data_IF_782379383875
#
_entry.id   IF_782379383875
#
_cell.length_a   1.000
_cell.length_b   1.000
_cell.length_c   1.000
_cell.angle_alpha   90.00
_cell.angle_beta   90.00
_cell.angle_gamma   90.00
#
_symmetry.space_group_name_H-M   'P 1'
#
loop_
_entity.id
_entity.type
_entity.pdbx_description
1 polymer ?
#
# COMPACT_ATOMS: atom_id res chain seq x y z
N UNK A 1 -45.68 -7.35 -0.95
CA UNK A 1 -46.35 -7.97 -2.49
C UNK A 1 -44.66 -8.69 -2.54
N UNK A 2 -45.01 -10.40 -2.38
CA UNK A 2 -44.32 -10.99 -2.55
C UNK A 2 -43.98 -11.17 -3.84
N UNK A 3 -41.96 -12.09 -4.37
CA UNK A 3 -41.78 -11.65 -5.08
C UNK A 3 -42.30 -13.47 -6.09
N UNK A 4 -42.24 -12.98 -7.44
CA UNK A 4 -42.60 -14.27 -8.17
C UNK A 4 -41.94 -15.17 -7.81
N UNK A 5 -42.51 -16.76 -7.70
CA UNK A 5 -41.64 -18.18 -7.16
C UNK A 5 -40.27 -18.56 -7.85
N UNK A 6 -40.07 -18.04 -8.91
CA UNK A 6 -38.72 -17.72 -10.29
C UNK A 6 -38.21 -17.45 -9.75
N UNK A 7 -38.31 -15.90 -8.85
CA UNK A 7 -37.13 -14.84 -8.06
C UNK A 7 -36.82 -15.42 -7.08
N UNK A 8 -37.16 -16.61 -6.10
CA UNK A 8 -36.49 -16.70 -5.14
C UNK A 8 -35.84 -18.27 -5.56
N UNK A 9 -36.63 -18.70 -6.36
CA UNK A 9 -34.91 -19.83 -7.08
C UNK A 9 -33.88 -19.70 -7.57
N UNK A 10 -33.97 -18.18 -8.39
CA UNK A 10 -32.97 -17.74 -8.57
C UNK A 10 -32.08 -16.74 -7.88
N UNK A 11 -32.69 -16.55 -6.83
CA UNK A 11 -31.70 -15.75 -5.43
C UNK A 11 -31.21 -17.02 -4.68
N UNK A 12 -31.54 -18.32 -4.32
CA UNK A 12 -31.16 -19.28 -3.67
C UNK A 12 -30.43 -19.96 -4.72
N UNK A 13 -30.08 -19.85 -5.88
CA UNK A 13 -28.80 -20.33 -6.96
C UNK A 13 -27.71 -19.24 -6.77
N UNK A 14 -28.40 -18.33 -6.70
CA UNK A 14 -27.56 -17.24 -7.22
C UNK A 14 -26.75 -16.86 -5.62
N UNK A 15 -27.31 -17.40 -4.29
CA UNK A 15 -26.51 -17.50 -2.59
C UNK A 15 -25.17 -18.73 -2.62
N UNK A 16 -25.80 -20.12 -3.22
CA UNK A 16 -25.09 -20.81 -3.67
C UNK A 16 -23.98 -21.07 -4.29
N UNK A 17 -24.25 -20.32 -5.51
CA UNK A 17 -22.76 -19.87 -6.08
C UNK A 17 -22.22 -18.51 -6.71
N UNK A 18 -22.66 -17.50 -5.76
CA UNK A 18 -22.35 -16.53 -5.53
C UNK A 18 -20.36 -16.39 -4.95
N UNK A 19 -19.62 -17.56 -4.45
CA UNK A 19 -18.76 -17.25 -3.85
C UNK A 19 -17.69 -17.76 -5.66
N UNK A 20 -18.23 -19.30 -5.91
CA UNK A 20 -17.72 -19.49 -7.65
C UNK A 20 -18.04 -18.01 -9.14
N UNK A 21 -18.94 -17.70 -8.53
CA UNK A 21 -19.33 -16.22 -9.47
C UNK A 21 -18.35 -15.04 -9.03
N UNK A 22 -18.11 -14.97 -8.24
CA UNK A 22 -17.31 -13.29 -7.32
C UNK A 22 -15.94 -14.44 -8.55
N UNK A 23 -15.24 -15.72 -8.01
CA UNK A 23 -13.80 -15.82 -8.27
C UNK A 23 -13.46 -15.42 -9.79
N UNK A 24 -14.44 -15.75 -10.84
CA UNK A 24 -14.43 -15.60 -11.81
C UNK A 24 -15.01 -13.89 -12.63
N UNK A 25 -15.13 -13.10 -11.51
CA UNK A 25 -15.49 -11.77 -12.30
C UNK A 25 -13.97 -10.93 -12.61
N UNK A 26 -13.81 -10.35 -13.31
CA UNK A 26 -12.75 -9.38 -13.82
C UNK A 26 -12.66 -8.48 -12.99
N UNK A 27 -13.55 -8.17 -12.12
CA UNK A 27 -14.04 -7.00 -11.26
C UNK A 27 -13.06 -7.23 -10.08
N UNK A 28 -11.98 -6.73 -9.64
CA UNK A 28 -11.27 -7.51 -7.92
C UNK A 28 -11.84 -7.31 -6.55
N UNK A 29 -12.14 -8.31 -5.81
CA UNK A 29 -12.64 -8.67 -4.73
C UNK A 29 -11.82 -9.45 -4.03
N UNK A 30 -12.29 -9.43 -3.12
CA UNK A 30 -11.98 -9.53 -1.55
C UNK A 30 -12.47 -9.00 -0.35
N UNK A 31 -11.99 -10.59 0.97
CA UNK A 31 -12.49 -10.25 1.88
C UNK A 31 -11.79 -10.19 2.72
N UNK A 32 -12.24 -9.23 4.38
CA UNK A 32 -10.96 -8.98 5.26
C UNK A 32 -11.75 -8.81 6.44
N UNK A 33 -11.31 -9.58 7.70
CA UNK A 33 -11.70 -9.79 8.56
C UNK A 33 -12.23 -8.51 9.85
N UNK A 34 -11.68 -8.72 10.98
CA UNK A 34 -12.14 -7.39 11.66
C UNK A 34 -10.76 -6.99 12.17
N UNK A 35 -9.33 -7.62 12.18
CA UNK A 35 -8.02 -7.34 12.11
C UNK A 35 -7.49 -7.42 10.94
N UNK A 36 -8.59 -6.82 9.89
CA UNK A 36 -8.05 -6.09 8.70
C UNK A 36 -7.24 -7.06 7.82
N UNK A 37 -7.10 -8.50 8.22
CA UNK A 37 -6.61 -9.63 6.88
C UNK A 37 -7.44 -10.10 6.67
N UNK A 38 -6.88 -9.90 5.38
CA UNK A 38 -7.04 -10.84 3.91
C UNK A 38 -7.44 -12.44 4.03
N UNK A 39 -8.42 -12.34 4.00
CA UNK A 39 -9.08 -13.67 4.02
C UNK A 39 -9.48 -14.47 2.84
N UNK A 40 -9.72 -13.73 1.89
CA UNK A 40 -10.10 -14.12 0.39
C UNK A 40 -10.10 -13.56 -0.62
N UNK A 41 -9.54 -13.51 -1.87
CA UNK A 41 -9.50 -12.77 -2.73
C UNK A 41 -9.81 -13.82 -4.36
N UNK A 42 -10.36 -12.98 -5.35
CA UNK A 42 -10.32 -13.02 -6.18
C UNK A 42 -9.39 -13.17 -7.35
N UNK A 43 -9.62 -13.85 -8.35
CA UNK A 43 -8.22 -14.30 -9.26
C UNK A 43 -7.54 -13.24 -9.94
N UNK A 44 -9.12 -11.84 -10.48
CA UNK A 44 -8.72 -10.40 -10.56
C UNK A 44 -8.21 -9.90 -9.67
N UNK A 45 -8.43 -9.65 -8.25
CA UNK A 45 -7.16 -9.37 -6.87
C UNK A 45 -6.12 -9.68 -6.90
N UNK A 46 -5.99 -11.28 -7.20
CA UNK A 46 -4.48 -11.70 -7.24
C UNK A 46 -3.53 -11.38 -8.26
N UNK A 47 -4.46 -10.95 -9.38
CA UNK A 47 -3.69 -10.54 -10.60
C UNK A 47 -3.15 -9.40 -10.24
N UNK A 48 -4.12 -8.42 -9.94
CA UNK A 48 -3.46 -6.89 -9.36
C UNK A 48 -2.45 -6.72 -8.26
N UNK A 49 -2.44 -7.52 -7.34
CA UNK A 49 -1.88 -7.27 -6.25
C UNK A 49 -0.99 -8.68 -5.81
N UNK A 50 -1.09 -9.70 -6.25
CA UNK A 50 -0.66 -10.81 -5.49
C UNK A 50 -1.28 -11.37 -4.52
N UNK A 51 -0.70 -12.88 -4.06
CA UNK A 51 -1.95 -13.61 -2.91
C UNK A 51 -1.46 -12.77 -2.02
N UNK A 52 -2.16 -12.25 -1.03
CA UNK A 52 -2.45 -11.30 -0.08
C UNK A 52 -3.10 -12.01 1.21
N UNK A 53 -3.45 -13.10 1.02
CA UNK A 53 -4.43 -14.03 2.17
C UNK A 53 -3.32 -13.90 3.35
N UNK A 54 -3.80 -13.87 4.59
CA UNK A 54 -3.15 -13.77 5.73
C UNK A 54 -2.85 -12.10 6.06
N UNK A 55 -2.15 -11.50 5.38
CA UNK A 55 -2.00 -10.28 5.60
C UNK A 55 -2.47 -9.38 5.97
N UNK A 56 -2.32 -7.98 6.47
CA UNK A 56 -2.71 -6.94 6.46
C UNK A 56 -3.27 -6.03 5.48
N UNK A 57 -4.36 -6.00 5.46
CA UNK A 57 -4.16 -4.79 4.02
C UNK A 57 -4.34 -3.58 3.71
N UNK A 58 -3.72 -2.83 4.84
CA UNK A 58 -3.21 -1.81 4.70
C UNK A 58 -1.65 -1.69 4.50
N UNK A 59 -1.27 -2.65 5.36
CA UNK A 59 0.27 -2.21 5.34
C UNK A 59 1.32 -2.71 4.07
N UNK A 60 0.30 -3.33 2.86
CA UNK A 60 1.33 -3.70 1.69
C UNK A 60 0.99 -3.31 0.54
N UNK A 61 -0.16 -2.60 -0.23
CA UNK A 61 -0.39 -1.90 -1.19
C UNK A 61 -1.08 -0.45 -1.19
N UNK A 62 -1.75 -0.32 -0.50
CA UNK A 62 -2.02 1.30 -0.13
C UNK A 62 -0.82 2.31 0.45
N UNK A 63 -0.62 3.41 -0.29
CA UNK A 63 0.24 4.00 -0.23
C UNK A 63 0.09 4.78 1.08
N UNK A 64 1.22 4.93 1.90
CA UNK A 64 1.47 5.49 3.32
C UNK A 64 0.16 6.87 3.40
N UNK A 65 0.25 7.50 2.48
CA UNK A 65 -1.08 8.77 2.27
C UNK A 65 -2.10 8.64 2.46
N UNK A 66 -2.25 7.38 1.97
CA UNK A 66 -4.16 7.15 2.06
C UNK A 66 -4.29 6.23 3.53
N UNK A 67 -3.41 5.71 3.89
CA UNK A 67 -3.59 4.47 4.86
C UNK A 67 -4.69 4.96 6.15
N UNK A 68 -4.56 6.35 6.28
CA UNK A 68 -5.71 7.02 7.28
C UNK A 68 -7.56 7.14 6.24
N UNK A 69 -7.38 7.17 5.31
CA UNK A 69 -8.84 7.23 4.49
C UNK A 69 -8.71 5.53 4.42
N UNK A 70 -8.25 4.62 4.38
CA UNK A 70 -8.22 3.10 4.37
C UNK A 70 -9.46 2.98 5.54
N UNK A 71 -8.69 3.39 7.14
CA UNK A 71 -9.22 2.71 8.31
C UNK A 71 -10.07 3.83 8.63
N UNK A 72 -10.43 4.77 8.68
CA UNK A 72 -11.52 5.54 8.26
C UNK A 72 -12.81 4.85 7.72
N UNK A 73 -12.64 4.23 6.62
CA UNK A 73 -13.58 3.68 5.86
C UNK A 73 -14.30 2.11 6.50
N UNK A 74 -13.36 1.62 7.35
CA UNK A 74 -13.47 0.84 7.72
C UNK A 74 -14.37 1.13 8.85
N UNK A 75 -13.73 1.80 10.27
CA UNK A 75 -14.05 2.20 11.00
C UNK A 75 -16.05 2.67 11.22
N UNK A 76 -16.24 3.19 10.46
CA UNK A 76 -17.63 3.82 9.58
C UNK A 76 -18.33 2.50 9.57
N UNK A 77 -17.98 1.85 9.42
CA UNK A 77 -18.95 0.12 9.32
C UNK A 77 -18.73 -0.25 10.05
N UNK A 78 -17.65 -0.32 11.58
CA UNK A 78 -18.13 -0.54 12.81
C UNK A 78 -19.34 0.32 13.40
N UNK A 79 -19.15 1.42 13.32
CA UNK A 79 -20.37 3.01 13.62
C UNK A 79 -21.45 2.50 13.09
N UNK A 80 -21.54 1.27 12.02
CA UNK A 80 -22.90 0.97 11.59
C UNK A 80 -23.15 1.68 10.00
N UNK A 81 -22.43 1.71 9.32
CA UNK A 81 -22.51 2.20 7.88
C UNK A 81 -22.77 1.04 7.29
N UNK A 82 -23.94 1.15 6.43
CA UNK A 82 -24.24 -0.40 5.90
C UNK A 82 -23.73 -0.18 4.17
N UNK A 83 -22.75 0.56 3.91
CA UNK A 83 -21.86 0.62 2.90
C UNK A 83 -20.31 1.74 2.83
N UNK A 84 -19.50 1.60 2.42
CA UNK A 84 -18.58 2.99 2.21
C UNK A 84 -18.04 3.03 1.03
N UNK A 85 -17.44 3.61 -0.14
CA UNK A 85 -16.71 3.93 -0.90
C UNK A 85 -15.31 5.03 -0.49
N UNK A 86 -14.44 4.47 -1.26
CA UNK A 86 -12.96 5.31 -0.78
C UNK A 86 -12.55 5.02 -1.93
N UNK A 87 -11.61 6.10 -2.17
CA UNK A 87 -10.92 6.56 -3.29
C UNK A 87 -9.30 6.78 -2.79
N UNK A 88 -8.95 5.16 -3.35
CA UNK A 88 -7.32 5.10 -2.49
C UNK A 88 -6.00 4.76 -3.54
N UNK A 89 -4.82 5.61 -3.17
CA UNK A 89 -3.93 4.83 -4.36
C UNK A 89 -3.10 3.57 -3.86
N UNK A 90 -2.89 2.66 -4.53
CA UNK A 90 -2.37 1.88 -4.01
C UNK A 90 -1.08 1.01 -5.05
N UNK A 91 -0.21 0.42 -4.36
CA UNK A 91 0.68 -0.33 -5.42
C UNK A 91 0.25 -1.22 -6.18
N UNK A 92 0.33 -2.07 -7.28
CA UNK A 92 -0.11 -2.96 -7.77
C UNK A 92 1.37 -4.03 -7.90
N UNK A 93 1.26 -5.31 -8.08
CA UNK A 93 2.21 -6.17 -7.73
C UNK A 93 3.76 -5.97 -8.72
N UNK A 94 3.75 -5.49 -9.90
CA UNK A 94 4.43 -4.93 -10.39
C UNK A 94 5.35 -3.73 -9.99
N UNK A 95 4.84 -2.81 -8.88
CA UNK A 95 5.23 -1.64 -8.35
C UNK A 95 4.39 -0.56 -9.22
N UNK A 96 3.34 -0.55 -10.11
CA UNK A 96 2.91 0.89 -10.71
C UNK A 96 1.82 1.27 -9.91
N UNK A 97 1.34 2.61 -9.93
CA UNK A 97 0.56 2.58 -8.59
C UNK A 97 -0.53 3.24 -9.74
N UNK A 98 -1.59 2.84 -8.61
CA UNK A 98 -3.31 2.84 -9.39
C UNK A 98 -3.98 4.13 -8.38
N UNK A 99 -4.66 4.81 -8.80
CA UNK A 99 -5.93 4.96 -8.45
C UNK A 99 -7.10 4.33 -8.52
N UNK A 100 -7.66 3.98 -7.21
CA UNK A 100 -8.91 3.16 -6.96
C UNK A 100 -9.94 3.50 -6.56
N UNK A 101 -11.35 3.10 -6.78
CA UNK A 101 -12.48 3.54 -5.96
C UNK A 101 -12.67 1.89 -5.55
N UNK A 102 -12.89 1.84 -3.78
CA UNK A 102 -13.09 0.70 -3.15
C UNK A 102 -14.03 0.86 -3.01
N UNK A 103 -15.24 0.11 -3.30
CA UNK A 103 -16.83 -0.11 -2.81
C UNK A 103 -16.87 -1.16 -1.43
N UNK A 104 -17.39 -1.19 -0.45
CA UNK A 104 -17.15 -1.77 0.33
C UNK A 104 -18.18 -2.08 1.58
N UNK A 105 -18.88 -3.27 2.11
CA UNK A 105 -20.06 -3.58 3.04
C UNK A 105 -19.66 -4.73 3.96
N UNK A 106 -20.26 -4.31 5.09
CA UNK A 106 -19.58 -4.86 5.94
C UNK A 106 -20.07 -6.36 6.03
N UNK A 107 -19.59 -7.51 6.78
CA UNK A 107 -19.81 -8.29 6.81
C UNK A 107 -20.04 -8.90 8.10
N UNK A 108 -21.42 -9.40 8.68
CA UNK A 108 -21.78 -9.26 9.97
C UNK A 108 -22.52 -10.68 10.58
N UNK A 109 -22.11 -11.25 11.74
CA UNK A 109 -22.70 -12.78 12.24
C UNK A 109 -24.17 -12.33 12.23
N UNK A 110 -24.81 -13.76 12.94
CA UNK A 110 -26.38 -13.70 13.30
C UNK A 110 -26.78 -12.58 14.29
N UNK A 111 -25.87 -12.63 15.27
CA UNK A 111 -25.65 -12.03 16.59
C UNK A 111 -25.84 -10.12 16.13
N UNK A 112 -24.83 -10.02 14.85
CA UNK A 112 -25.03 -8.74 14.34
C UNK A 112 -23.72 -7.65 14.56
N UNK A 113 -22.81 -8.54 15.13
CA UNK A 113 -21.37 -7.99 15.28
C UNK A 113 -20.66 -8.02 13.91
N UNK A 114 -19.95 -6.75 13.77
CA UNK A 114 -18.98 -6.94 13.01
C UNK A 114 -18.02 -8.22 12.58
N UNK A 115 -17.59 -8.85 11.79
CA UNK A 115 -16.19 -9.84 11.54
C UNK A 115 -15.53 -10.24 10.57
N UNK A 116 -16.13 -8.64 9.60
CA UNK A 116 -14.91 -8.11 8.80
C UNK A 116 -15.85 -7.43 7.35
N UNK A 117 -15.33 -7.37 6.44
CA UNK A 117 -15.40 -6.71 4.88
C UNK A 117 -15.57 -7.61 3.66
N UNK A 118 -16.47 -6.93 3.16
CA UNK A 118 -16.30 -7.66 1.43
C UNK A 118 -16.16 -6.50 0.45
N UNK A 119 -14.97 -6.52 -0.10
CA UNK A 119 -14.55 -5.26 -1.09
C UNK A 119 -14.26 -5.43 -2.43
N UNK A 120 -15.25 -4.24 -3.14
CA UNK A 120 -14.96 -4.69 -4.38
C UNK A 120 -13.90 -3.27 -5.03
N UNK A 121 -12.77 -3.10 -6.09
CA UNK A 121 -11.98 -2.03 -6.76
C UNK A 121 -12.17 -2.14 -7.70
N UNK A 122 -11.82 -1.03 -8.12
CA UNK A 122 -12.35 -0.68 -9.56
C UNK A 122 -11.23 0.48 -10.22
N UNK A 123 -10.44 -0.04 -10.60
CA UNK A 123 -9.69 0.79 -10.84
C UNK A 123 -9.68 1.69 -11.93
N UNK A 124 -9.59 3.46 -11.58
CA UNK A 124 -9.77 4.17 -12.37
C UNK A 124 -8.70 4.98 -13.25
N UNK A 125 -7.54 4.73 -12.86
CA UNK A 125 -6.58 4.94 -13.64
C UNK A 125 -5.20 4.71 -12.91
N UNK A 126 -4.57 4.34 -14.02
CA UNK A 126 -2.76 4.27 -13.50
C UNK A 126 -1.99 5.64 -13.29
N UNK A 127 -1.54 5.78 -12.26
CA UNK A 127 -1.07 7.28 -11.86
C UNK A 127 0.38 7.08 -12.58
N UNK A 128 1.08 8.06 -13.06
CA UNK A 128 2.32 8.38 -13.34
C UNK A 128 3.05 8.14 -12.17
N UNK A 129 4.22 7.66 -11.80
CA UNK A 129 5.09 7.63 -10.94
C UNK A 129 5.18 9.20 -10.87
N UNK A 130 4.57 9.48 -9.57
CA UNK A 130 5.41 10.77 -9.26
C UNK A 130 6.67 10.99 -8.87
N UNK A 131 6.99 12.03 -10.21
CA UNK A 131 8.39 12.27 -10.52
C UNK A 131 9.03 12.33 -8.77
N UNK A 132 10.06 10.89 -9.05
CA UNK A 132 10.38 10.37 -7.80
C UNK A 132 10.71 11.80 -6.94
N UNK A 133 10.50 12.44 -6.15
CA UNK A 133 10.58 13.66 -5.04
C UNK A 133 11.99 13.20 -4.82
N UNK A 134 13.11 13.89 -5.48
CA UNK A 134 14.28 13.36 -5.32
C UNK A 134 14.64 13.98 -3.62
N UNK A 135 15.20 12.73 -3.11
CA UNK A 135 15.36 12.90 -1.76
C UNK A 135 15.54 13.56 -0.93
N UNK A 136 14.51 14.45 -0.42
CA UNK A 136 15.17 15.74 0.55
C UNK A 136 16.22 15.24 1.44
N UNK A 137 17.15 16.04 1.19
CA UNK A 137 18.68 15.62 1.77
C UNK A 137 18.87 16.86 2.45
N UNK A 138 18.78 17.00 3.70
CA UNK A 138 19.12 18.29 4.62
C UNK A 138 21.06 18.97 3.96
N UNK A 139 21.18 20.17 4.27
CA UNK A 139 22.28 20.35 3.42
C UNK A 139 23.50 19.55 3.99
N UNK A 140 23.42 19.01 5.46
CA UNK A 140 24.11 17.72 5.87
C UNK A 140 24.64 17.03 5.02
N UNK A 141 23.33 16.53 4.96
CA UNK A 141 23.22 14.99 4.55
C UNK A 141 23.54 14.62 2.98
N UNK A 142 23.49 15.65 2.14
CA UNK A 142 23.88 16.26 0.70
C UNK A 142 25.55 16.45 0.88
N UNK A 143 25.60 17.26 1.75
CA UNK A 143 27.21 17.08 2.07
C UNK A 143 28.12 16.24 1.88
N UNK A 144 27.78 15.32 2.62
CA UNK A 144 27.86 13.79 3.46
C UNK A 144 27.78 12.86 2.02
N UNK A 145 27.05 12.78 1.57
CA UNK A 145 26.64 12.33 -0.16
C UNK A 145 27.54 12.42 -1.11
N UNK A 146 27.82 13.86 -1.37
CA UNK A 146 28.76 14.20 -2.25
C UNK A 146 30.13 14.07 -1.89
N UNK A 147 30.87 13.99 -0.09
CA UNK A 147 32.28 13.36 -0.24
C UNK A 147 32.00 11.48 -0.16
N UNK A 148 30.57 11.04 -0.28
CA UNK A 148 30.50 9.72 -0.02
C UNK A 148 30.86 9.46 -1.86
N UNK A 149 29.97 10.13 -2.85
CA UNK A 149 30.43 9.67 -4.10
C UNK A 149 32.00 9.88 -4.70
N UNK A 150 32.22 11.09 -4.15
CA UNK A 150 33.88 11.47 -4.17
C UNK A 150 34.66 10.07 -3.39
N UNK A 151 34.15 9.14 -3.08
CA UNK A 151 35.40 7.98 -2.35
C UNK A 151 35.85 8.28 -1.29
N UNK A 152 35.63 9.40 -0.23
CA UNK A 152 36.04 9.75 1.08
C UNK A 152 35.76 8.80 2.05
N UNK A 153 36.89 8.29 2.56
CA UNK A 153 36.72 7.20 3.79
C UNK A 153 35.99 8.27 5.16
N UNK A 154 35.48 7.46 6.25
CA UNK A 154 34.71 8.31 7.33
C UNK A 154 35.44 9.16 7.88
N UNK A 155 37.31 8.74 7.61
CA UNK A 155 38.38 9.79 7.94
C UNK A 155 38.07 11.13 7.87
N UNK A 156 38.95 11.02 6.37
CA UNK A 156 38.47 12.10 5.31
C UNK A 156 37.51 13.33 5.60
N UNK A 157 36.33 12.39 5.73
CA UNK A 157 35.03 12.96 5.68
C UNK A 157 34.99 13.75 7.33
N UNK A 158 35.26 13.39 7.97
CA UNK A 158 35.19 13.90 9.26
C UNK A 158 36.53 15.25 9.54
N UNK A 159 37.29 15.30 8.58
CA UNK A 159 38.18 16.08 8.83
C UNK A 159 37.76 17.32 7.99
N UNK A 160 36.81 16.89 6.89
CA UNK A 160 36.59 17.73 5.56
C UNK A 160 35.24 18.50 6.37
N UNK A 161 34.56 18.09 6.60
CA UNK A 161 33.70 18.37 7.47
C UNK A 161 33.45 19.21 8.94
N UNK A 162 34.75 18.64 9.60
CA UNK A 162 35.11 19.42 10.91
C UNK A 162 34.36 19.10 11.63
N UNK A 163 34.13 17.43 12.30
CA UNK A 163 33.67 16.76 12.94
C UNK A 163 34.25 14.99 13.23
N UNK A 164 33.03 14.91 14.33
CA UNK A 164 34.31 13.88 14.54
C UNK A 164 33.55 12.80 14.15
N UNK A 165 33.89 11.28 13.94
CA UNK A 165 34.11 10.42 13.07
C UNK A 165 32.94 9.78 13.55
N UNK A 166 32.30 10.02 14.28
CA UNK A 166 30.85 9.54 15.02
C UNK A 166 29.76 10.24 14.20
N UNK A 167 30.22 11.31 14.17
CA UNK A 167 29.17 12.09 13.83
C UNK A 167 28.81 11.76 12.49
N UNK A 168 29.91 11.76 11.63
CA UNK A 168 29.86 11.35 10.15
C UNK A 168 29.09 10.00 9.84
N UNK A 169 29.48 8.92 10.58
CA UNK A 169 28.52 7.83 10.83
C UNK A 169 27.42 7.85 10.95
N UNK A 170 26.84 8.91 11.74
CA UNK A 170 25.21 9.16 11.92
C UNK A 170 24.74 10.22 11.19
N UNK A 171 25.67 10.85 10.13
CA UNK A 171 24.84 11.27 9.12
C UNK A 171 25.22 10.23 7.90
N UNK A 172 25.87 9.61 7.94
CA UNK A 172 25.87 8.68 6.23
C UNK A 172 25.02 7.60 6.83
N UNK A 173 24.28 7.39 8.35
CA UNK A 173 22.89 6.14 8.54
C UNK A 173 21.88 7.31 8.18
N UNK A 174 21.95 8.31 7.98
CA UNK A 174 20.81 9.23 7.75
C UNK A 174 21.02 8.98 6.14
N UNK A 175 21.71 9.97 5.68
CA UNK A 175 21.63 9.69 4.32
C UNK A 175 21.13 8.32 3.66
N UNK A 176 21.85 7.41 4.38
CA UNK A 176 21.27 5.94 4.25
C UNK A 176 19.52 6.07 3.84
N UNK A 177 19.06 6.02 5.13
CA UNK A 177 17.98 6.03 5.29
C UNK A 177 17.23 7.39 4.51
N UNK A 178 17.35 8.02 4.25
CA UNK A 178 16.83 9.29 3.33
C UNK A 178 16.82 8.66 1.89
N UNK A 179 17.62 7.66 1.45
CA UNK A 179 17.69 7.20 0.04
C UNK A 179 17.17 5.61 -0.20
N UNK A 180 17.03 5.35 1.36
CA UNK A 180 16.53 4.32 1.19
C UNK A 180 17.42 3.01 0.90
N UNK A 181 18.80 3.07 1.35
CA UNK A 181 19.86 2.61 1.08
C UNK A 181 20.53 1.58 1.92
N UNK A 182 20.37 0.00 1.23
CA UNK A 182 21.50 -0.65 1.97
C UNK A 182 23.04 -0.25 2.18
N UNK A 183 23.77 0.15 1.43
CA UNK A 183 24.95 0.23 1.35
C UNK A 183 24.82 1.56 0.98
N UNK A 184 26.81 2.01 1.14
CA UNK A 184 27.24 3.42 0.56
C UNK A 184 27.23 3.58 -0.88
N UNK A 185 27.71 2.37 -1.34
CA UNK A 185 27.89 2.10 -2.83
C UNK A 185 26.06 2.78 -3.36
N UNK A 186 25.11 1.72 -3.37
CA UNK A 186 23.35 2.03 -3.41
C UNK A 186 22.78 3.31 -3.18
N UNK A 187 23.38 3.82 -2.05
CA UNK A 187 23.08 5.10 -1.68
C UNK A 187 23.77 6.38 -2.78
N UNK A 188 25.40 6.38 -2.77
CA UNK A 188 25.53 6.97 -4.25
C UNK A 188 24.96 6.69 -5.57
N UNK A 189 24.72 5.56 -5.92
CA UNK A 189 23.98 5.31 -7.39
C UNK A 189 22.59 5.72 -7.19
N UNK A 190 22.31 5.45 -6.07
CA UNK A 190 20.85 5.99 -5.86
C UNK A 190 20.73 7.61 -5.97
N UNK A 191 21.82 8.38 -5.46
CA UNK A 191 22.29 10.16 -5.57
C UNK A 191 22.45 10.16 -7.09
N UNK A 192 23.27 9.51 -7.93
CA UNK A 192 23.08 10.41 -9.03
C UNK A 192 21.86 9.36 -9.87
N UNK A 193 21.32 8.80 -10.35
CA UNK A 193 19.97 8.64 -10.66
C UNK A 193 18.63 9.74 -10.24
N UNK A 194 19.25 9.98 -9.30
CA UNK A 194 18.19 11.40 -8.49
C UNK A 194 18.87 12.68 -8.78
N UNK A 195 19.60 12.79 -9.69
CA UNK A 195 20.67 14.19 -9.92
C UNK A 195 21.11 15.05 -8.27
N UNK A 196 21.32 14.49 -7.26
CA UNK A 196 21.81 14.51 -6.35
C UNK A 196 23.52 15.16 -5.96
N UNK A 197 24.01 13.68 -6.77
CA UNK A 197 25.49 14.31 -7.20
C UNK A 197 25.93 13.54 -8.20
#
# INVERSE_FOLDING_TARGET
MAPPPQTEELLAALSDGAVGALEVLSVPAYVVDDDLRVRWQNAASRALFGDLRGRLEDSSKVVPEDLDRAREAFAQKQDGAAHTEVELSVRRCDGALLRVAVSSVPLRNPAGELIGSFGLLQVLRELEPAPERAPRLSPRELETLTLLAAGNSTIAMAEQMAISKETVRNHVKRVLRSLDASSRVEAVAKGRRAGLV
#
